data_IF_614062008086
#
_entry.id   IF_614062008086
#
_cell.length_a   1.000
_cell.length_b   1.000
_cell.length_c   1.000
_cell.angle_alpha   90.00
_cell.angle_beta   90.00
_cell.angle_gamma   90.00
#
_symmetry.space_group_name_H-M   'P 1'
#
loop_
_entity.id
_entity.type
_entity.pdbx_description
1 polymer ?
#
# COMPACT_ATOMS: atom_id res chain seq x y z
N UNK A 1 10.48 11.45 -16.71
CA UNK A 1 10.64 11.76 -18.01
C UNK A 1 10.52 9.73 -18.29
N UNK A 2 11.38 9.14 -17.80
CA UNK A 2 11.54 7.86 -17.71
C UNK A 2 10.24 7.01 -18.06
N UNK A 3 9.47 7.44 -16.88
CA UNK A 3 7.71 6.31 -16.84
C UNK A 3 7.00 6.47 -18.13
N UNK A 4 7.37 7.53 -18.75
CA UNK A 4 6.59 8.53 -19.76
C UNK A 4 7.48 7.19 -21.02
N UNK A 5 8.00 7.07 -21.28
CA UNK A 5 8.84 5.68 -22.26
C UNK A 5 8.35 4.88 -22.05
N UNK A 6 7.92 4.36 -20.69
CA UNK A 6 7.39 3.06 -20.30
C UNK A 6 6.12 2.99 -20.98
N UNK A 7 5.05 4.15 -21.36
CA UNK A 7 3.95 3.69 -21.62
C UNK A 7 3.57 2.95 -23.10
N UNK A 8 4.62 3.14 -24.34
CA UNK A 8 4.57 2.33 -24.96
C UNK A 8 4.51 0.62 -24.82
N UNK A 9 5.35 0.33 -24.10
CA UNK A 9 5.19 -1.17 -23.72
C UNK A 9 4.69 -1.82 -22.80
N UNK A 10 4.39 -0.89 -22.08
CA UNK A 10 4.03 -1.29 -20.66
C UNK A 10 2.89 -0.47 -20.04
N UNK A 11 1.76 -0.39 -20.41
CA UNK A 11 0.29 0.46 -20.60
C UNK A 11 0.44 0.19 -19.06
N UNK A 12 0.00 1.32 -18.29
CA UNK A 12 -0.29 1.85 -16.88
C UNK A 12 -1.34 2.52 -16.63
N UNK A 13 -1.70 2.59 -15.38
CA UNK A 13 -2.61 3.80 -14.90
C UNK A 13 -2.24 4.16 -13.25
N UNK A 14 -2.51 5.31 -13.15
CA UNK A 14 -1.92 5.61 -11.80
C UNK A 14 -3.44 6.17 -11.31
N UNK A 15 -3.68 4.86 -9.89
CA UNK A 15 -5.01 5.57 -9.35
C UNK A 15 -4.65 6.01 -8.10
N UNK A 16 -5.71 7.01 -7.77
CA UNK A 16 -5.59 7.60 -6.25
C UNK A 16 -6.32 7.31 -5.38
N UNK A 17 -5.43 6.77 -3.78
CA UNK A 17 -6.06 6.61 -2.86
C UNK A 17 -6.22 7.30 -1.79
N UNK A 18 -6.19 8.51 -1.93
CA UNK A 18 -6.27 9.78 -0.58
C UNK A 18 -7.93 9.60 -1.14
N UNK A 19 -8.37 9.68 0.52
CA UNK A 19 -9.66 9.83 0.91
C UNK A 19 -9.90 11.20 1.57
N UNK A 20 -11.21 11.57 1.04
CA UNK A 20 -11.91 12.99 1.47
C UNK A 20 -12.06 13.30 2.88
N UNK A 21 -11.89 13.55 4.23
CA UNK A 21 -12.27 13.80 5.31
C UNK A 21 -13.56 14.43 4.90
N UNK A 22 -14.81 13.43 6.47
CA UNK A 22 -15.98 13.37 6.22
C UNK A 22 -16.78 13.08 4.85
N UNK A 23 -16.12 12.05 4.08
CA UNK A 23 -16.74 10.97 3.45
C UNK A 23 -16.85 9.72 3.80
N UNK A 24 -17.50 8.85 3.20
CA UNK A 24 -18.11 7.11 3.49
C UNK A 24 -16.11 6.77 3.37
N UNK A 25 -14.90 6.24 3.81
CA UNK A 25 -14.14 5.19 3.60
C UNK A 25 -14.37 4.10 2.36
N UNK A 26 -15.24 3.44 2.88
CA UNK A 26 -15.78 1.93 2.26
C UNK A 26 -16.43 2.93 0.58
N UNK A 27 -17.43 3.65 0.60
CA UNK A 27 -17.00 4.03 -0.79
C UNK A 27 -15.97 4.53 -1.87
N UNK A 28 -15.21 4.78 -1.19
CA UNK A 28 -13.55 5.78 -1.29
C UNK A 28 -12.91 4.10 -2.02
N UNK A 29 -12.87 2.92 -0.97
CA UNK A 29 -12.08 1.83 -1.39
C UNK A 29 -12.87 0.73 -2.26
N UNK A 30 -14.48 1.03 -2.71
CA UNK A 30 -15.14 0.67 -3.71
C UNK A 30 -14.72 1.36 -4.98
N UNK A 31 -14.81 2.65 -5.52
CA UNK A 31 -14.38 3.39 -6.17
C UNK A 31 -13.23 2.96 -6.82
N UNK A 32 -11.60 2.72 -5.87
CA UNK A 32 -10.69 2.25 -6.33
C UNK A 32 -10.60 0.78 -7.00
N UNK A 33 -11.70 -0.50 -6.44
CA UNK A 33 -11.40 -1.38 -7.08
C UNK A 33 -12.12 -1.23 -8.18
N UNK A 34 -13.11 -0.41 -8.75
CA UNK A 34 -13.93 -0.13 -9.68
C UNK A 34 -12.98 0.26 -10.66
N UNK A 35 -12.25 0.99 -10.54
CA UNK A 35 -11.05 1.73 -11.19
C UNK A 35 -10.15 0.91 -11.43
N UNK A 36 -9.50 -0.47 -10.90
CA UNK A 36 -8.51 -0.85 -11.11
C UNK A 36 -9.16 -1.77 -12.01
N UNK A 37 -10.51 -2.34 -12.06
CA UNK A 37 -11.24 -3.62 -12.93
C UNK A 37 -11.35 -2.80 -14.23
N UNK A 38 -11.75 -1.44 -14.50
CA UNK A 38 -11.86 -0.75 -15.73
C UNK A 38 -10.70 -0.40 -16.76
N UNK A 39 -9.51 -0.32 -15.26
CA UNK A 39 -8.28 -0.38 -15.79
C UNK A 39 -7.81 -1.52 -16.89
N UNK A 40 -8.19 -2.70 -15.99
CA UNK A 40 -7.69 -3.53 -16.73
C UNK A 40 -8.18 -4.07 -17.98
N UNK A 41 -9.23 -3.80 -18.12
CA UNK A 41 -10.25 -4.14 -19.10
C UNK A 41 -9.96 -3.27 -20.38
N UNK A 42 -9.07 -2.15 -20.07
CA UNK A 42 -8.95 -0.91 -20.87
C UNK A 42 -7.48 -1.52 -21.44
N UNK A 43 -7.27 -2.59 -21.19
CA UNK A 43 -5.68 -3.22 -21.72
C UNK A 43 -4.34 -2.80 -21.05
N UNK A 44 -4.35 -2.25 -19.70
CA UNK A 44 -3.47 -1.52 -18.52
C UNK A 44 -2.92 -3.01 -18.19
N UNK A 45 -1.79 -2.93 -17.83
CA UNK A 45 -0.69 -4.62 -17.20
C UNK A 45 -0.11 -3.97 -15.74
N UNK A 46 0.08 -2.96 -15.92
CA UNK A 46 1.00 -2.21 -14.22
C UNK A 46 -0.66 -1.33 -13.76
N UNK A 47 -0.94 -1.36 -12.82
CA UNK A 47 -1.74 -0.14 -11.64
C UNK A 47 -1.08 0.19 -10.53
N UNK A 48 -0.61 1.55 -10.70
CA UNK A 48 0.04 1.96 -9.32
C UNK A 48 -1.12 2.30 -8.36
N UNK A 49 -0.91 2.39 -7.08
CA UNK A 49 -2.33 3.03 -6.20
C UNK A 49 -1.15 3.75 -5.27
N UNK A 50 -1.38 4.61 -5.74
CA UNK A 50 -0.81 6.17 -5.14
C UNK A 50 -1.53 7.07 -3.69
N UNK A 51 -0.57 7.35 -3.07
CA UNK A 51 -1.26 8.19 -1.84
C UNK A 51 -0.50 9.34 -2.09
N UNK A 52 0.33 9.49 -3.39
CA UNK A 52 1.44 10.85 -3.20
C UNK A 52 0.52 12.25 -3.86
N UNK A 53 0.92 12.93 -3.90
CA UNK A 53 -0.05 14.69 -3.99
C UNK A 53 -1.34 15.00 -3.38
N UNK A 54 -1.11 14.76 -1.87
CA UNK A 54 -1.83 14.84 -0.96
C UNK A 54 -2.66 16.30 -1.13
N UNK A 55 -4.01 16.52 -0.60
CA UNK A 55 -4.33 17.62 -1.05
C UNK A 55 -5.64 17.84 0.07
N UNK A 56 -5.54 19.32 0.66
CA UNK A 56 -6.30 20.14 1.86
C UNK A 56 -7.27 18.98 1.69
N UNK A 57 -8.02 18.54 3.31
CA UNK A 57 -9.39 17.88 3.39
C UNK A 57 -9.20 16.51 2.91
N UNK A 58 -7.88 16.21 2.63
CA UNK A 58 -7.78 14.57 1.71
C UNK A 58 -6.88 13.79 2.62
N UNK A 59 -6.84 12.63 3.25
CA UNK A 59 -6.15 11.38 3.96
C UNK A 59 -5.57 10.33 3.21
N UNK A 60 -4.40 10.04 3.36
CA UNK A 60 -4.11 8.43 2.20
C UNK A 60 -5.14 6.86 3.45
N UNK A 61 -5.42 6.20 2.70
CA UNK A 61 -6.90 4.91 3.00
C UNK A 61 -4.90 4.37 2.89
N UNK A 62 -4.90 3.52 4.21
CA UNK A 62 -3.46 2.70 4.59
C UNK A 62 -4.04 1.76 3.30
N UNK A 63 -2.57 1.84 2.81
CA UNK A 63 -2.61 0.92 1.76
C UNK A 63 -2.21 -0.73 1.79
N UNK A 64 -2.30 -0.97 3.28
CA UNK A 64 -2.29 -2.09 3.38
C UNK A 64 -3.67 -2.72 3.07
N UNK A 65 -4.72 -2.10 3.26
CA UNK A 65 -6.24 -2.11 3.12
C UNK A 65 -6.36 -1.72 1.54
N UNK A 66 -6.11 -0.90 0.77
CA UNK A 66 -6.06 -1.08 -0.64
C UNK A 66 -5.71 -1.95 -1.20
N UNK A 67 -4.21 -2.28 -1.27
CA UNK A 67 -3.76 -3.33 -1.70
C UNK A 67 -4.61 -4.75 -0.70
N UNK A 68 -5.24 -5.02 0.31
CA UNK A 68 -5.90 -6.52 -0.06
C UNK A 68 -7.08 -6.56 -0.52
N UNK A 69 -7.90 -5.19 -0.67
CA UNK A 69 -9.36 -4.80 -0.72
C UNK A 69 -9.18 -5.09 -2.63
N UNK A 70 -8.43 -4.51 -3.47
CA UNK A 70 -8.06 -4.65 -5.15
C UNK A 70 -7.53 -5.96 -5.15
N UNK A 71 -7.06 -6.80 -4.96
CA UNK A 71 -6.17 -7.95 -4.98
C UNK A 71 -7.26 -9.18 -4.53
N UNK A 72 -8.23 -8.91 -3.89
CA UNK A 72 -9.13 -10.18 -3.75
C UNK A 72 -10.43 -9.81 -4.69
N UNK A 73 -11.08 -8.26 -4.93
CA UNK A 73 -11.46 -8.11 -5.88
C UNK A 73 -11.34 -8.69 -7.19
N UNK A 74 -9.93 -8.58 -7.61
CA UNK A 74 -9.78 -8.67 -8.91
C UNK A 74 -9.10 -10.36 -9.06
N UNK A 75 -9.60 -10.79 -8.06
CA UNK A 75 -9.91 -12.46 -8.08
C UNK A 75 -10.89 -13.09 -8.12
N UNK A 76 -11.81 -12.73 -7.65
CA UNK A 76 -13.13 -12.52 -7.77
C UNK A 76 -13.44 -12.25 -9.09
N UNK A 77 -13.06 -11.47 -9.53
CA UNK A 77 -12.82 -11.14 -11.04
C UNK A 77 -12.30 -11.85 -12.46
N UNK A 78 -11.54 -12.45 -11.84
CA UNK A 78 -10.74 -13.39 -12.06
C UNK A 78 -9.66 -12.56 -13.86
N UNK A 79 -9.25 -11.64 -12.92
CA UNK A 79 -8.28 -10.26 -13.35
C UNK A 79 -7.09 -10.80 -12.63
N UNK A 80 -6.99 -10.97 -11.52
CA UNK A 80 -6.06 -10.75 -10.55
C UNK A 80 -4.59 -10.95 -11.50
N UNK A 81 -4.20 -12.21 -12.31
CA UNK A 81 -3.19 -12.78 -13.05
C UNK A 81 -3.18 -12.21 -14.43
N UNK A 82 -3.42 -10.77 -14.44
CA UNK A 82 -3.86 -9.72 -15.73
C UNK A 82 -2.79 -8.65 -15.39
N UNK A 83 -2.73 -8.14 -14.19
CA UNK A 83 -2.11 -6.95 -14.01
C UNK A 83 -0.60 -7.21 -12.82
N UNK A 84 0.32 -5.97 -12.61
CA UNK A 84 0.47 -5.89 -11.73
C UNK A 84 0.18 -4.56 -10.79
N UNK A 85 0.40 -5.09 -9.40
CA UNK A 85 -0.16 -4.22 -8.37
C UNK A 85 1.39 -3.21 -8.05
N UNK A 86 1.10 -2.42 -7.97
CA UNK A 86 2.51 -1.18 -7.66
C UNK A 86 2.17 0.01 -6.32
N UNK A 87 2.13 -0.67 -5.38
CA UNK A 87 2.17 0.37 -3.95
C UNK A 87 2.71 1.45 -4.14
N UNK A 88 1.98 2.78 -4.22
CA UNK A 88 3.21 4.23 -3.83
C UNK A 88 2.67 4.52 -2.80
N UNK A 89 3.24 4.39 -1.98
CA UNK A 89 3.23 5.08 -0.73
C UNK A 89 3.75 5.42 0.24
N UNK A 90 3.60 6.26 1.40
CA UNK A 90 3.87 7.29 2.35
C UNK A 90 4.16 6.13 3.20
N UNK A 91 2.83 4.88 3.88
CA UNK A 91 2.80 4.44 4.78
C UNK A 91 4.46 3.32 4.83
N UNK A 92 5.25 3.18 4.15
CA UNK A 92 6.21 2.23 4.62
C UNK A 92 7.23 2.67 4.59
N UNK A 93 7.66 2.25 5.78
CA UNK A 93 9.41 2.57 6.15
C UNK A 93 10.23 1.18 6.66
N UNK A 94 9.56 0.46 6.84
CA UNK A 94 11.05 -0.71 7.65
C UNK A 94 10.51 -1.94 7.08
N UNK A 95 11.48 -2.64 6.81
CA UNK A 95 11.08 -4.29 6.81
C UNK A 95 9.68 -4.94 6.29
N UNK A 96 9.09 -5.06 7.20
CA UNK A 96 7.60 -5.66 8.13
C UNK A 96 6.68 -5.25 7.30
N UNK A 97 6.40 -4.03 6.92
CA UNK A 97 5.71 -2.60 6.09
C UNK A 97 5.78 -3.57 4.53
N UNK A 98 7.11 -3.71 3.97
CA UNK A 98 7.01 -4.37 2.73
C UNK A 98 6.85 -5.88 2.66
N UNK A 99 7.28 -6.38 3.91
CA UNK A 99 7.06 -8.04 4.11
C UNK A 99 5.43 -8.23 3.82
N UNK A 100 4.77 -7.21 4.69
CA UNK A 100 2.66 -7.52 4.74
C UNK A 100 2.37 -6.94 3.43
N UNK A 101 2.79 -5.80 2.75
CA UNK A 101 2.09 -5.54 1.61
C UNK A 101 2.45 -6.66 0.46
N UNK A 102 3.59 -6.94 0.23
CA UNK A 102 4.06 -8.36 -0.84
C UNK A 102 3.11 -9.29 -0.23
N UNK A 103 2.54 -9.68 0.87
CA UNK A 103 1.90 -11.09 1.66
C UNK A 103 0.56 -10.86 1.04
N UNK A 104 0.57 -9.40 1.06
CA UNK A 104 -1.10 -9.24 0.45
C UNK A 104 -1.79 -8.99 -1.13
N UNK A 105 -0.37 -9.52 -1.57
CA UNK A 105 -0.52 -9.07 -3.20
C UNK A 105 0.17 -8.03 -3.92
N UNK A 106 1.08 -6.91 -2.83
CA UNK A 106 1.67 -5.80 -3.83
C UNK A 106 2.86 -6.68 -4.75
N UNK A 107 3.10 -6.27 -6.06
CA UNK A 107 4.04 -6.65 -7.00
C UNK A 107 5.35 -6.17 -7.05
N UNK A 108 5.11 -4.88 -6.20
CA UNK A 108 6.38 -3.59 -6.22
C UNK A 108 5.49 -2.72 -5.35
N UNK A 109 6.72 -2.01 -4.75
CA UNK A 109 6.31 -1.09 -3.70
C UNK A 109 7.30 0.10 -3.75
N UNK A 110 6.98 0.86 -3.56
CA UNK A 110 7.70 2.76 -4.12
C UNK A 110 7.43 3.61 -2.41
N UNK A 111 8.28 3.23 -1.37
CA UNK A 111 7.89 3.85 -0.41
C UNK A 111 8.58 5.62 -0.73
N UNK A 112 7.40 6.14 -1.41
CA UNK A 112 8.38 8.13 -1.28
C UNK A 112 8.73 8.35 -0.46
N UNK A 113 8.00 8.34 0.72
CA UNK A 113 8.04 9.27 1.78
C UNK A 113 9.77 8.94 2.86
N UNK A 114 9.67 7.32 2.38
CA UNK A 114 10.79 6.97 2.87
C UNK A 114 12.06 7.43 2.48
N UNK A 115 11.87 8.07 0.99
CA UNK A 115 13.12 8.26 -0.11
C UNK A 115 13.10 9.97 0.28
N UNK A 116 11.99 10.21 0.59
CA UNK A 116 12.19 11.42 0.72
C UNK A 116 12.99 11.94 2.02
N UNK A 117 12.28 11.35 3.11
CA UNK A 117 13.25 11.68 4.65
C UNK A 117 14.55 11.43 4.18
N UNK A 118 15.28 10.23 3.52
CA UNK A 118 16.78 9.91 3.17
C UNK A 118 16.98 10.94 2.25
N UNK A 119 16.39 11.99 1.33
CA UNK A 119 16.94 13.06 0.50
C UNK A 119 17.07 13.79 1.42
N UNK A 120 15.97 14.64 2.18
CA UNK A 120 16.41 15.48 2.86
C UNK A 120 16.88 15.66 4.14
N UNK A 121 17.40 14.23 4.59
CA UNK A 121 18.74 14.09 5.88
C UNK A 121 20.24 14.80 5.73
N UNK A 122 20.15 15.67 6.43
CA UNK A 122 21.62 16.47 6.31
C UNK A 122 22.75 15.51 6.86
N UNK A 123 23.64 14.72 5.64
CA UNK A 123 24.84 14.13 6.14
C UNK A 123 25.83 14.16 5.01
N UNK A 124 26.52 14.16 5.55
CA UNK A 124 28.36 13.57 5.09
C UNK A 124 28.18 12.62 3.86
N UNK A 125 27.10 11.60 3.70
CA UNK A 125 26.68 10.47 3.14
C UNK A 125 26.08 10.84 2.05
N UNK A 126 26.87 10.94 1.05
CA UNK A 126 26.49 11.20 -0.33
C UNK A 126 24.66 10.81 -0.68
N UNK A 127 23.51 11.38 -0.76
CA UNK A 127 22.69 10.85 -1.46
C UNK A 127 22.66 9.45 -1.75
N UNK A 128 22.81 8.84 -3.19
CA UNK A 128 22.54 8.01 -3.57
C UNK A 128 23.24 6.70 -3.08
N UNK A 129 24.27 6.35 -2.07
CA UNK A 129 25.13 5.90 -1.23
C UNK A 129 24.01 5.27 0.00
N UNK A 130 23.38 6.56 0.71
CA UNK A 130 22.41 5.89 1.83
C UNK A 130 20.93 5.10 1.18
N UNK A 131 20.67 5.78 -0.16
CA UNK A 131 19.34 5.01 -0.79
C UNK A 131 19.92 3.66 -1.19
N UNK A 132 21.47 3.47 -1.60
CA UNK A 132 21.60 2.08 -1.71
C UNK A 132 21.50 1.38 -0.22
N UNK A 133 21.74 2.15 0.94
CA UNK A 133 21.90 1.19 2.02
C UNK A 133 20.83 1.21 2.60
N UNK A 134 19.62 1.89 2.56
CA UNK A 134 18.74 1.54 2.66
C UNK A 134 17.85 0.11 1.91
N UNK A 135 17.78 0.04 0.78
CA UNK A 135 16.97 -1.09 -0.34
C UNK A 135 17.63 -1.72 0.24
N UNK A 136 19.43 -1.89 0.58
CA UNK A 136 19.91 -3.24 0.77
C UNK A 136 19.24 -4.27 2.13
N UNK A 137 18.79 -2.39 3.14
CA UNK A 137 18.69 -3.15 4.45
C UNK A 137 17.31 -3.89 4.54
N UNK A 138 16.48 -3.12 3.55
CA UNK A 138 14.84 -3.98 3.43
C UNK A 138 14.94 -5.28 3.09
N UNK A 139 15.84 -5.47 1.66
CA UNK A 139 16.29 -6.76 0.83
C UNK A 139 16.61 -7.62 1.81
N UNK A 140 17.47 -7.37 3.11
CA UNK A 140 17.65 -8.45 3.95
C UNK A 140 17.11 -8.79 4.94
N UNK A 141 16.18 -7.50 5.04
CA UNK A 141 15.20 -7.68 6.74
C UNK A 141 14.22 -8.68 5.95
N UNK A 142 13.48 -8.53 4.69
CA UNK A 142 12.91 -9.60 3.55
C UNK A 142 13.00 -10.67 3.11
N UNK A 143 14.42 -11.39 3.07
CA UNK A 143 14.61 -12.15 3.25
C UNK A 143 14.68 -13.28 4.45
N UNK A 144 15.56 -12.33 5.54
CA UNK A 144 15.33 -13.14 6.82
C UNK A 144 13.83 -13.63 7.40
N UNK A 145 13.04 -12.55 7.01
CA UNK A 145 11.61 -12.74 7.26
C UNK A 145 11.11 -14.10 6.61
N UNK A 146 11.10 -14.10 5.60
CA UNK A 146 11.17 -15.23 4.41
C UNK A 146 11.95 -16.88 4.62
N UNK A 147 13.32 -16.26 5.33
CA UNK A 147 13.79 -17.82 5.68
C UNK A 147 13.31 -18.24 6.56
N UNK A 148 12.30 -17.49 7.99
CA UNK A 148 12.38 -17.72 9.47
C UNK A 148 10.63 -18.53 8.58
N UNK A 149 10.02 -18.43 7.70
CA UNK A 149 8.58 -18.75 7.17
C UNK A 149 9.07 -20.29 6.20
N UNK A 150 10.25 -20.28 5.80
CA UNK A 150 10.59 -21.63 4.97
C UNK A 150 10.35 -21.44 3.77
N UNK A 151 10.43 -20.07 3.42
CA UNK A 151 9.99 -19.47 1.82
C UNK A 151 11.30 -18.66 0.90
N UNK A 152 11.56 -19.96 -0.26
CA UNK A 152 13.02 -19.25 -1.23
C UNK A 152 12.82 -18.38 -1.17
N UNK A 153 11.90 -18.20 -2.56
CA UNK A 153 11.30 -17.32 -3.55
C UNK A 153 10.89 -16.17 -2.60
N UNK A 154 10.92 -14.73 -3.40
CA UNK A 154 9.80 -13.76 -4.03
C UNK A 154 8.10 -14.29 -4.23
N UNK A 155 8.25 -15.07 -5.36
CA UNK A 155 6.82 -15.33 -6.15
C UNK A 155 5.93 -16.05 -5.02
N UNK A 156 7.20 -17.29 -4.06
CA UNK A 156 6.38 -18.28 -3.04
C UNK A 156 5.79 -17.27 -1.98
N UNK A 157 5.80 -16.14 -1.68
CA UNK A 157 5.54 -15.07 -0.44
C UNK A 157 4.55 -14.49 -0.96
N UNK A 158 4.43 -13.98 -2.59
CA UNK A 158 3.95 -12.63 -3.13
C UNK A 158 2.09 -13.04 -2.68
N UNK A 159 1.23 -12.51 -2.17
CA UNK A 159 0.38 -12.84 -1.86
C UNK A 159 0.01 -14.30 -1.16
N UNK A 160 0.83 -14.50 -0.28
CA UNK A 160 0.64 -15.80 0.44
C UNK A 160 -0.49 -15.23 1.62
N UNK A 161 -0.50 -13.92 2.34
CA UNK A 161 -1.25 -14.14 2.99
C UNK A 161 -0.97 -14.49 4.37
N UNK A 162 0.22 -15.07 4.78
CA UNK A 162 1.11 -15.63 5.63
C UNK A 162 1.23 -14.20 7.17
N UNK A 163 0.04 -13.72 7.28
CA UNK A 163 -0.36 -13.01 7.88
C UNK A 163 -1.24 -13.07 9.62
N UNK A 164 -1.47 -12.85 10.15
CA UNK A 164 -2.06 -13.28 11.49
C UNK A 164 -2.60 -12.00 12.08
N UNK A 165 -3.89 -11.57 12.16
CA UNK A 165 -4.15 -10.10 12.66
C UNK A 165 -4.82 -10.12 14.46
N UNK A 166 -4.72 -9.47 14.62
CA UNK A 166 -4.63 -8.90 16.41
C UNK A 166 -5.55 -7.71 16.54
N UNK A 167 -6.80 -7.52 17.02
CA UNK A 167 -7.29 -6.09 16.95
C UNK A 167 -7.95 -5.71 16.07
N UNK A 168 -8.49 -6.29 15.00
CA UNK A 168 -9.34 -5.90 13.62
C UNK A 168 -10.50 -6.51 13.28
N UNK A 169 -11.29 -5.81 13.61
CA UNK A 169 -13.17 -6.62 13.83
C UNK A 169 -13.43 -7.61 12.53
N UNK A 170 -14.25 -8.47 12.86
CA UNK A 170 -14.89 -9.18 12.25
C UNK A 170 -15.49 -9.19 10.85
N UNK A 171 -16.16 -7.97 10.79
CA UNK A 171 -16.69 -7.43 9.83
C UNK A 171 -15.56 -6.71 9.13
N UNK A 172 -14.60 -5.95 9.05
CA UNK A 172 -13.56 -5.19 8.23
C UNK A 172 -12.49 -6.23 8.00
N UNK A 173 -12.40 -7.31 8.96
CA UNK A 173 -11.50 -8.41 8.62
C UNK A 173 -12.32 -9.34 7.36
N UNK A 174 -13.49 -9.75 7.26
CA UNK A 174 -14.20 -10.96 6.22
C UNK A 174 -14.60 -9.77 4.95
N UNK A 175 -14.36 -8.19 5.17
CA UNK A 175 -14.39 -7.55 3.85
C UNK A 175 -13.30 -7.28 3.20
N UNK A 176 -12.66 -6.96 3.39
CA UNK A 176 -11.25 -6.71 3.27
C UNK A 176 -10.41 -7.26 3.02
N UNK A 177 -9.84 -8.21 4.20
CA UNK A 177 -8.87 -9.14 4.35
C UNK A 177 -9.79 -10.95 4.37
N UNK A 178 -10.39 -11.10 3.30
CA UNK A 178 -11.17 -12.45 3.76
C UNK A 178 -10.70 -13.77 3.79
N UNK A 179 -8.96 -14.14 3.85
CA UNK A 179 -7.83 -14.82 4.01
C UNK A 179 -7.36 -15.08 4.80
N UNK A 180 -7.62 -13.80 5.57
CA UNK A 180 -6.89 -13.84 7.21
C UNK A 180 -7.54 -14.20 7.96
N UNK A 181 -6.58 -14.87 8.81
CA UNK A 181 -7.44 -14.94 10.75
C UNK A 181 -7.30 -14.15 11.60
N UNK A 182 -8.05 -13.66 12.22
CA UNK A 182 -8.13 -12.72 12.98
C UNK A 182 -8.62 -13.30 14.77
N UNK A 183 -7.52 -13.31 15.81
CA UNK A 183 -7.67 -13.75 16.88
C UNK A 183 -8.09 -13.16 18.19
N UNK A 184 -8.45 -11.60 18.02
CA UNK A 184 -9.06 -10.85 18.35
C UNK A 184 -9.91 -9.98 17.61
N UNK A 185 -10.98 -9.77 18.08
CA UNK A 185 -12.00 -8.65 17.40
C UNK A 185 -11.50 -7.14 18.08
N UNK A 186 -11.80 -6.09 17.68
CA UNK A 186 -11.64 -4.82 17.51
C UNK A 186 -11.66 -3.72 17.12
N UNK A 187 -10.97 -2.67 15.87
CA UNK A 187 -11.20 -1.84 14.92
C UNK A 187 -11.94 -2.61 13.73
N UNK A 188 -13.31 -1.40 13.59
CA UNK A 188 -13.81 -1.79 12.86
C UNK A 188 -13.86 -0.39 11.65
N UNK A 189 -14.59 -0.62 10.17
CA UNK A 189 -14.46 0.33 9.67
C UNK A 189 -15.13 1.66 9.99
N UNK A 190 -15.78 1.87 10.45
CA UNK A 190 -16.30 3.31 11.05
C UNK A 190 -14.92 4.06 12.37
N UNK A 191 -14.43 3.00 12.83
CA UNK A 191 -13.23 3.16 13.93
C UNK A 191 -11.66 3.63 13.00
N UNK A 192 -11.61 3.06 11.84
CA UNK A 192 -10.83 3.64 11.07
C UNK A 192 -11.16 4.99 10.23
N UNK A 193 -12.13 5.27 10.33
CA UNK A 193 -12.73 6.79 9.58
C UNK A 193 -12.41 7.69 10.45
N UNK A 194 -12.40 7.51 12.01
CA UNK A 194 -12.65 8.39 12.97
C UNK A 194 -11.00 8.34 13.25
N UNK A 195 -10.56 7.52 13.27
CA UNK A 195 -9.01 7.15 13.47
C UNK A 195 -8.04 8.36 12.26
N UNK A 196 -8.27 8.04 11.41
CA UNK A 196 -7.73 9.10 9.85
C UNK A 196 -8.41 10.24 10.20
N UNK A 197 -9.93 10.64 10.63
CA UNK A 197 -9.76 12.35 10.72
C UNK A 197 -9.08 12.85 11.54
N UNK A 198 -9.14 12.36 13.50
CA UNK A 198 -8.42 12.51 14.24
C UNK A 198 -6.50 12.78 13.79
N UNK A 199 -6.10 12.06 12.58
CA UNK A 199 -4.66 11.77 12.40
C UNK A 199 -4.99 13.22 11.68
N UNK A 200 -5.34 13.48 10.55
CA UNK A 200 -5.58 14.47 10.01
C UNK A 200 -5.81 15.48 10.70
N UNK A 201 -6.85 15.99 11.75
CA UNK A 201 -6.73 16.80 12.50
C UNK A 201 -5.74 17.20 13.17
N UNK A 202 -5.07 16.67 13.89
CA UNK A 202 -3.45 16.45 14.65
C UNK A 202 -2.35 16.84 13.54
N UNK A 203 -2.47 16.57 12.85
CA UNK A 203 -1.26 16.87 11.59
C UNK A 203 -1.49 18.51 11.00
N UNK A 204 -2.82 18.74 11.29
CA UNK A 204 -3.31 20.16 10.73
C UNK A 204 -2.96 20.95 11.96
N UNK A 205 -3.06 20.86 13.28
CA UNK A 205 -2.78 21.76 14.49
C UNK A 205 -1.38 21.58 14.74
N UNK A 206 -0.60 20.80 14.46
CA UNK A 206 1.25 20.65 14.47
C UNK A 206 1.60 21.36 13.31
N UNK A 207 1.01 21.50 12.25
CA UNK A 207 1.25 22.32 10.95
C UNK A 207 1.42 24.16 11.68
N UNK A 208 -0.14 24.29 11.66
CA UNK A 208 -0.60 25.56 12.32
C UNK A 208 0.50 26.25 13.45
N UNK A 209 1.27 25.75 14.12
CA UNK A 209 1.97 25.88 15.54
C UNK A 209 3.40 26.00 15.05
N UNK A 210 3.93 25.21 13.96
CA UNK A 210 5.23 25.33 13.39
C UNK A 210 5.01 26.96 12.52
#
# INVERSE_FOLDING_TARGET
NELKSFNSWFPHEEIDCLYRIGSKLDSKIESIKKNCEKSILNGNKIIFLTDQNLKLDHTPVPMLLVISAVHHHLIEKKLRSRVSLIAVTGDVIEDHHFAALISLGASAIYPHFAYEIIFKKNSKVKYYKRLKNYRASIEKGLLKIMSKMGISTLSGYHGSMLLNTAGIGPKLLKKYFPSLNGQLGGLELNDLEKYLTRKYDNSIKDFESE
#
